data_IF_101922558651
#
_entry.id   IF_101922558651
#
_cell.length_a   1.000
_cell.length_b   1.000
_cell.length_c   1.000
_cell.angle_alpha   90.00
_cell.angle_beta   90.00
_cell.angle_gamma   90.00
#
_symmetry.space_group_name_H-M   'P 1'
#
loop_
_entity.id
_entity.type
_entity.pdbx_description
1 polymer ?
#
# COMPACT_ATOMS: atom_id res chain seq x y z
N UNK A 1 12.34 0.36 -26.89
CA UNK A 1 11.84 0.88 -25.39
C UNK A 1 10.76 0.06 -25.13
N UNK A 2 11.06 -0.87 -23.85
CA UNK A 2 9.42 -1.79 -23.18
C UNK A 2 8.64 -0.48 -22.70
N UNK A 3 7.71 -1.12 -22.21
CA UNK A 3 6.43 -0.38 -21.64
C UNK A 3 7.37 0.05 -20.52
N UNK A 4 8.12 -0.07 -19.42
CA UNK A 4 8.98 -0.27 -18.72
C UNK A 4 9.89 1.12 -18.67
N UNK A 5 10.53 1.28 -19.83
CA UNK A 5 11.27 1.80 -20.27
C UNK A 5 10.70 3.24 -20.53
N UNK A 6 9.46 3.29 -21.04
CA UNK A 6 8.47 4.92 -21.24
C UNK A 6 8.63 5.21 -20.06
N UNK A 7 8.24 4.54 -19.13
CA UNK A 7 6.92 4.72 -17.77
C UNK A 7 8.76 5.12 -16.71
N UNK A 8 9.84 4.99 -16.73
CA UNK A 8 10.44 5.10 -16.28
C UNK A 8 10.96 6.95 -16.99
N UNK A 9 11.14 6.75 -18.33
CA UNK A 9 11.35 8.39 -18.77
C UNK A 9 10.04 9.58 -18.15
N UNK A 10 8.76 8.85 -18.22
CA UNK A 10 7.48 9.58 -18.06
C UNK A 10 7.52 10.14 -16.34
N UNK A 11 8.01 8.74 -16.01
CA UNK A 11 7.93 9.05 -14.15
C UNK A 11 8.76 9.54 -13.16
N UNK A 12 10.08 9.39 -14.18
CA UNK A 12 11.20 10.14 -13.73
C UNK A 12 11.97 8.86 -12.26
N UNK A 13 11.73 8.06 -12.26
CA UNK A 13 12.02 6.71 -11.86
C UNK A 13 12.98 5.56 -12.28
N UNK A 14 13.71 5.45 -11.59
CA UNK A 14 14.67 4.12 -11.37
C UNK A 14 14.81 2.87 -12.04
N UNK A 15 13.12 2.55 -12.17
CA UNK A 15 12.54 1.28 -12.88
C UNK A 15 11.12 1.41 -12.59
N UNK A 16 10.44 0.54 -14.01
CA UNK A 16 9.60 0.62 -13.92
C UNK A 16 9.18 -1.17 -13.41
N UNK A 17 7.93 -1.84 -13.36
CA UNK A 17 7.45 -2.97 -13.52
C UNK A 17 5.88 -2.99 -14.10
N UNK A 18 5.92 -3.71 -15.37
CA UNK A 18 4.77 -3.94 -15.80
C UNK A 18 4.01 -5.32 -14.58
N UNK A 19 2.71 -5.22 -14.19
CA UNK A 19 2.07 -5.69 -13.87
C UNK A 19 0.62 -6.09 -14.17
N UNK A 20 0.13 -7.85 -14.21
CA UNK A 20 -0.81 -8.17 -15.21
C UNK A 20 -2.36 -7.66 -14.63
N UNK A 21 -2.28 -6.69 -13.10
CA UNK A 21 -3.25 -6.19 -12.62
C UNK A 21 -3.13 -5.46 -11.73
N UNK A 22 -3.82 -4.78 -11.46
CA UNK A 22 -3.62 -3.63 -10.18
C UNK A 22 -3.68 -4.52 -8.76
N UNK A 23 -4.51 -5.36 -8.56
CA UNK A 23 -4.53 -6.08 -7.44
C UNK A 23 -3.21 -6.83 -7.36
N UNK A 24 -2.72 -7.42 -8.47
CA UNK A 24 -1.42 -7.97 -8.11
C UNK A 24 -0.19 -7.04 -8.03
N UNK A 25 -0.07 -5.89 -8.36
CA UNK A 25 0.38 -4.91 -8.25
C UNK A 25 1.15 -4.21 -6.88
N UNK A 26 -0.44 -4.30 -6.61
CA UNK A 26 -0.74 -3.43 -4.96
C UNK A 26 0.37 -4.81 -3.84
N UNK A 27 -0.12 -6.34 -4.23
CA UNK A 27 0.62 -7.57 -3.21
C UNK A 27 1.86 -6.99 -3.21
N UNK A 28 2.78 -6.55 -4.76
CA UNK A 28 4.06 -6.97 -4.99
C UNK A 28 4.62 -5.94 -4.44
N UNK A 29 4.07 -4.68 -4.03
CA UNK A 29 4.53 -3.02 -3.47
C UNK A 29 4.50 -3.68 -2.17
N UNK A 30 3.68 -3.94 -1.41
CA UNK A 30 3.74 -4.53 -0.40
C UNK A 30 4.71 -5.14 0.43
N UNK A 31 4.68 -6.40 -0.53
CA UNK A 31 6.01 -7.38 -0.11
C UNK A 31 7.28 -6.77 -0.35
N UNK A 32 7.68 -5.73 -1.43
CA UNK A 32 8.83 -5.11 -1.70
C UNK A 32 9.25 -4.43 -0.20
N UNK A 33 8.34 -3.70 0.41
CA UNK A 33 8.21 -2.66 1.17
C UNK A 33 8.37 -3.46 2.18
N UNK A 34 7.84 -4.70 2.87
CA UNK A 34 8.03 -4.73 3.97
C UNK A 34 8.39 -6.56 4.06
N UNK A 35 10.08 -5.96 4.44
CA UNK A 35 10.87 -7.39 4.97
C UNK A 35 11.42 -8.41 5.35
N UNK A 36 10.75 -7.74 7.01
CA UNK A 36 10.91 -8.99 8.06
C UNK A 36 9.86 -8.52 8.81
N UNK A 37 8.75 -9.76 8.75
CA UNK A 37 7.61 -9.68 9.72
C UNK A 37 8.02 -9.85 11.24
N UNK A 38 6.61 -9.54 12.28
CA UNK A 38 5.24 -9.01 11.54
C UNK A 38 5.26 -7.27 11.49
N UNK A 39 4.46 -6.66 10.48
CA UNK A 39 4.20 -5.54 10.14
C UNK A 39 2.66 -5.43 10.20
N UNK A 40 2.54 -4.16 10.26
CA UNK A 40 0.98 -3.41 10.42
C UNK A 40 0.87 -2.44 9.31
N UNK A 41 0.19 -2.19 8.57
CA UNK A 41 -0.32 -1.25 7.59
C UNK A 41 -1.14 -0.45 7.93
N UNK A 42 -0.78 0.90 7.90
CA UNK A 42 -1.96 1.45 7.99
C UNK A 42 -2.77 2.12 6.31
N UNK A 43 -4.22 2.01 6.28
CA UNK A 43 -5.13 2.23 5.28
C UNK A 43 -6.06 3.55 5.32
N UNK A 44 -6.43 3.73 4.63
CA UNK A 44 -7.79 4.29 4.39
C UNK A 44 -8.63 3.21 4.45
N UNK A 45 -9.86 3.59 5.04
CA UNK A 45 -11.09 2.29 5.11
C UNK A 45 -11.29 1.60 3.81
N UNK A 46 -11.43 2.30 3.02
CA UNK A 46 -11.61 2.41 1.34
C UNK A 46 -10.40 1.89 0.53
N UNK A 47 -9.72 1.65 0.95
CA UNK A 47 -8.51 1.53 0.24
C UNK A 47 -8.55 -0.31 -0.50
N UNK A 48 -8.53 0.13 -1.93
CA UNK A 48 -8.71 -1.41 -2.99
C UNK A 48 -8.26 -2.37 -1.99
N UNK A 49 -6.87 -1.86 -1.98
CA UNK A 49 -6.24 -3.45 -1.21
C UNK A 49 -6.81 -3.98 0.11
N UNK A 50 -7.48 -3.59 0.59
CA UNK A 50 -8.15 -3.52 2.06
C UNK A 50 -9.19 -4.58 1.49
N UNK A 51 -10.17 -3.51 0.76
CA UNK A 51 -11.65 -3.98 0.46
C UNK A 51 -12.10 -4.92 -0.53
N UNK A 52 -11.11 -4.69 -1.70
CA UNK A 52 -11.41 -5.83 -3.02
C UNK A 52 -10.33 -6.68 -3.19
N UNK A 53 -9.85 -7.19 -2.33
CA UNK A 53 -8.17 -7.84 -2.84
C UNK A 53 -7.85 -9.19 -1.58
N UNK A 54 -9.49 -9.73 -1.43
CA UNK A 54 -9.42 -10.87 -0.71
C UNK A 54 -8.44 -11.09 0.49
N UNK A 55 -8.34 -9.78 1.70
CA UNK A 55 -7.38 -10.00 2.40
C UNK A 55 -6.32 -10.21 2.12
N UNK A 56 -5.71 -10.38 1.05
CA UNK A 56 -4.22 -10.66 0.69
C UNK A 56 -3.05 -10.33 1.16
N UNK A 57 -3.12 -9.01 2.34
CA UNK A 57 -1.70 -8.55 2.65
C UNK A 57 -1.42 -9.34 3.98
N UNK A 58 -1.90 -10.28 4.98
CA UNK A 58 -1.88 -11.35 6.51
C UNK A 58 -1.08 -12.16 5.63
N UNK A 59 -1.38 -12.68 4.38
CA UNK A 59 -1.60 -14.03 3.76
C UNK A 59 -0.13 -13.63 2.74
N UNK A 60 0.16 -12.26 2.24
CA UNK A 60 1.19 -12.22 0.84
C UNK A 60 2.35 -11.68 1.38
N UNK A 61 2.17 -10.99 2.74
CA UNK A 61 3.10 -10.10 3.15
C UNK A 61 3.56 -10.14 4.41
N UNK A 62 2.62 -10.93 5.59
CA UNK A 62 2.57 -10.65 6.88
C UNK A 62 2.33 -10.10 7.43
N UNK A 63 1.54 -9.29 6.98
CA UNK A 63 1.18 -7.85 7.12
C UNK A 63 -0.10 -7.18 7.56
N UNK A 64 -0.40 -7.09 9.13
CA UNK A 64 -1.82 -6.43 9.50
C UNK A 64 -2.12 -5.51 8.71
N UNK A 65 -3.71 -5.21 8.52
CA UNK A 65 -4.22 -3.86 8.22
C UNK A 65 -4.93 -3.47 9.20
N UNK A 66 -4.25 -2.17 9.43
CA UNK A 66 -5.39 -1.19 10.26
C UNK A 66 -6.15 -0.33 9.44
N UNK A 67 -7.30 -0.16 9.67
CA UNK A 67 -7.63 1.08 8.24
C UNK A 67 -8.27 2.36 9.93
N UNK A 68 -8.33 3.27 8.72
CA UNK A 68 -8.21 4.66 9.59
C UNK A 68 -10.02 5.28 8.67
N UNK A 69 -10.28 5.99 9.46
CA UNK A 69 -11.62 6.69 8.92
C UNK A 69 -11.49 8.15 8.74
N UNK A 70 -11.09 8.67 7.64
CA UNK A 70 -10.71 10.64 8.03
C UNK A 70 -12.04 10.79 8.20
N UNK A 71 -11.22 12.32 9.15
CA UNK A 71 -12.43 12.93 9.85
C UNK A 71 -12.56 14.34 8.82
N UNK A 72 -12.15 14.15 8.35
CA UNK A 72 -12.86 15.59 6.85
C UNK A 72 -13.84 14.84 5.98
N UNK A 73 -14.55 13.68 5.58
CA UNK A 73 -14.56 12.93 4.79
C UNK A 73 -14.97 13.23 3.77
N UNK A 74 -13.76 13.28 3.14
CA UNK A 74 -12.70 13.42 1.83
C UNK A 74 -11.45 12.38 1.89
N UNK A 75 -10.59 12.66 2.24
CA UNK A 75 -9.17 12.40 2.60
C UNK A 75 -8.73 12.31 3.70
N UNK A 76 -7.68 11.03 3.85
CA UNK A 76 -7.05 10.85 5.15
C UNK A 76 -6.48 11.65 5.34
N UNK A 77 -6.07 12.42 6.60
CA UNK A 77 -4.85 13.37 7.17
C UNK A 77 -3.87 12.82 7.92
N UNK A 78 -3.36 13.75 8.27
CA UNK A 78 -2.03 13.17 8.79
C UNK A 78 -2.77 13.09 10.40
N UNK A 79 -3.79 13.79 11.05
CA UNK A 79 -4.51 13.60 11.99
C UNK A 79 -4.45 12.74 12.80
N UNK A 80 -5.45 12.03 11.39
CA UNK A 80 -6.24 10.39 11.42
C UNK A 80 -5.59 9.59 11.65
N UNK A 81 -4.41 9.31 11.23
CA UNK A 81 -2.84 8.34 11.37
C UNK A 81 -2.41 8.65 12.16
N UNK A 82 -1.80 9.77 13.36
CA UNK A 82 -1.61 9.69 14.28
C UNK A 82 -2.86 9.52 15.47
N UNK A 83 -3.55 10.05 15.37
CA UNK A 83 -4.54 9.34 16.63
C UNK A 83 -4.76 8.01 16.69
N UNK A 84 -4.44 7.28 15.55
CA UNK A 84 -4.41 5.62 15.48
C UNK A 84 -3.54 5.23 15.63
N UNK A 85 -2.15 5.38 15.41
CA UNK A 85 -0.59 4.84 14.92
C UNK A 85 -0.41 4.73 16.38
N UNK A 86 0.21 3.25 16.26
CA UNK A 86 1.30 2.92 17.99
C UNK A 86 2.58 2.87 17.76
N UNK A 87 3.11 3.77 18.23
CA UNK A 87 4.19 4.27 17.90
C UNK A 87 5.03 3.39 18.96
N UNK A 88 6.30 2.74 18.01
CA UNK A 88 7.33 2.06 18.78
C UNK A 88 8.32 2.95 19.97
N UNK A 89 8.74 2.66 21.48
CA UNK A 89 9.25 3.23 22.25
C UNK A 89 10.76 3.54 21.88
#
# INVERSE_FOLDING_TARGET
>A
KTVEDKLKDITGKEAALWAVSRTQDNQVYLRTHLTQPPHTVFLDHRAHVHCWESGAPPVMSQASAITVYENNGVHLMLEDVEGNMIADE
#
